data_IF_573718636727
#
_entry.id   IF_573718636727
#
_cell.length_a   1.000
_cell.length_b   1.000
_cell.length_c   1.000
_cell.angle_alpha   90.00
_cell.angle_beta   90.00
_cell.angle_gamma   90.00
#
_symmetry.space_group_name_H-M   'P 1'
#
loop_
_entity.id
_entity.type
_entity.pdbx_description
1 polymer ?
#
# COMPACT_ATOMS: atom_id res chain seq x y z
N UNK A 1 36.78 -53.65 -28.92
CA UNK A 1 35.19 -52.78 -29.06
C UNK A 1 34.22 -52.80 -27.87
N UNK A 2 34.02 -53.65 -26.91
CA UNK A 2 33.26 -53.87 -25.75
C UNK A 2 34.06 -52.91 -24.27
N UNK A 3 35.31 -53.17 -24.23
CA UNK A 3 36.31 -52.48 -23.38
C UNK A 3 36.01 -50.99 -22.91
N UNK A 4 35.71 -50.11 -24.25
CA UNK A 4 36.09 -48.77 -23.97
C UNK A 4 34.87 -48.28 -24.17
N UNK A 5 33.39 -48.84 -24.21
CA UNK A 5 32.05 -48.87 -23.97
C UNK A 5 31.95 -48.38 -22.19
N UNK A 6 32.28 -49.35 -21.68
CA UNK A 6 32.19 -50.05 -19.95
C UNK A 6 33.08 -48.87 -19.31
N UNK A 7 34.32 -48.05 -19.74
CA UNK A 7 34.98 -47.02 -19.10
C UNK A 7 33.98 -46.07 -19.65
N UNK A 8 33.73 -45.70 -20.84
CA UNK A 8 32.58 -44.23 -21.19
C UNK A 8 31.23 -44.34 -19.92
N UNK A 9 30.49 -45.55 -19.55
CA UNK A 9 29.31 -45.72 -18.71
C UNK A 9 29.94 -45.52 -17.56
N UNK A 10 31.17 -45.86 -16.73
CA UNK A 10 31.44 -45.53 -15.68
C UNK A 10 31.66 -44.12 -15.33
N UNK A 11 32.27 -43.35 -16.12
CA UNK A 11 32.93 -41.96 -16.47
C UNK A 11 31.18 -41.06 -15.98
N UNK A 12 29.64 -41.25 -16.73
CA UNK A 12 28.79 -40.77 -17.12
C UNK A 12 28.12 -41.29 -16.26
N UNK A 13 28.44 -42.25 -15.00
CA UNK A 13 27.47 -42.47 -13.92
C UNK A 13 28.46 -41.71 -12.99
N UNK A 14 29.91 -41.75 -12.47
CA UNK A 14 30.18 -40.94 -11.89
C UNK A 14 30.47 -39.49 -12.00
N UNK A 15 30.16 -38.94 -13.30
CA UNK A 15 29.80 -37.68 -13.39
C UNK A 15 28.38 -37.21 -12.93
N UNK A 16 27.55 -38.08 -13.05
CA UNK A 16 25.94 -37.80 -12.78
C UNK A 16 25.89 -38.30 -11.25
N UNK A 17 26.65 -38.61 -10.33
CA UNK A 17 26.58 -38.64 -8.94
C UNK A 17 27.33 -37.17 -8.67
N UNK A 18 27.54 -36.60 -8.90
CA UNK A 18 28.64 -35.58 -8.74
C UNK A 18 27.29 -34.12 -8.85
N UNK A 19 26.26 -34.39 -9.41
CA UNK A 19 25.38 -33.20 -9.48
C UNK A 19 23.79 -33.75 -8.39
N UNK A 20 24.28 -34.24 -6.65
CA UNK A 20 23.63 -34.30 -5.95
C UNK A 20 24.57 -33.03 -5.28
N UNK A 21 23.87 -31.86 -5.42
CA UNK A 21 24.30 -30.82 -4.37
C UNK A 21 23.44 -31.41 -3.02
N UNK A 22 24.78 -31.12 -1.75
CA UNK A 22 23.36 -31.12 -0.85
C UNK A 22 23.30 -29.79 -0.61
N UNK A 23 21.93 -29.34 -1.16
CA UNK A 23 21.14 -28.30 -0.66
C UNK A 23 21.47 -28.00 1.16
N UNK A 24 22.27 -27.54 1.64
CA UNK A 24 22.67 -27.01 2.93
C UNK A 24 21.63 -25.84 3.32
N UNK A 25 20.39 -26.74 3.44
CA UNK A 25 18.95 -25.51 3.95
C UNK A 25 19.54 -25.00 5.04
N UNK A 26 20.08 -23.48 4.90
CA UNK A 26 20.16 -22.61 6.21
C UNK A 26 18.70 -22.05 6.40
N UNK A 27 18.68 -22.74 7.32
CA UNK A 27 17.55 -22.59 8.65
C UNK A 27 17.86 -21.46 9.17
N UNK A 28 17.16 -19.99 8.65
CA UNK A 28 17.56 -18.92 9.03
C UNK A 28 16.61 -18.47 10.43
N UNK A 29 16.79 -18.70 12.01
CA UNK A 29 16.25 -18.72 12.75
C UNK A 29 15.78 -16.67 12.82
N UNK A 30 14.74 -16.72 12.71
CA UNK A 30 14.15 -15.08 12.92
C UNK A 30 13.29 -14.75 13.92
N UNK A 31 13.87 -13.99 15.01
CA UNK A 31 13.33 -13.96 16.30
C UNK A 31 11.51 -13.64 16.40
N UNK A 32 10.87 -14.15 16.80
CA UNK A 32 9.52 -14.47 17.28
C UNK A 32 9.49 -12.78 17.37
N UNK A 33 8.62 -11.74 17.14
CA UNK A 33 8.18 -10.67 17.37
C UNK A 33 6.95 -10.71 18.52
N UNK A 34 6.58 -9.86 19.39
CA UNK A 34 5.50 -9.60 20.13
C UNK A 34 4.01 -9.58 18.65
N UNK A 35 3.23 -9.95 18.86
CA UNK A 35 2.19 -10.13 18.00
C UNK A 35 1.43 -8.50 18.82
N UNK A 36 1.15 -7.90 17.56
CA UNK A 36 0.73 -6.46 17.87
C UNK A 36 -0.85 -6.74 16.58
N UNK A 37 -1.72 -5.67 17.00
CA UNK A 37 -2.92 -5.39 16.84
C UNK A 37 -2.21 -4.54 15.38
N UNK A 38 -2.58 -4.83 14.00
CA UNK A 38 -2.57 -3.61 13.16
C UNK A 38 -3.69 -3.14 12.81
N UNK A 39 -3.61 -1.91 12.78
CA UNK A 39 -5.02 -1.33 12.53
C UNK A 39 -4.61 -0.63 10.88
N UNK A 40 -6.08 -1.37 9.82
CA UNK A 40 -5.79 -0.51 8.66
C UNK A 40 -7.21 0.56 8.29
N UNK A 41 -6.97 1.64 8.87
CA UNK A 41 -8.27 2.28 9.41
C UNK A 41 -8.35 3.70 7.54
N UNK A 42 -8.37 3.76 6.79
CA UNK A 42 -8.78 4.70 5.77
C UNK A 42 -9.91 4.82 5.74
N UNK A 43 -10.40 6.15 5.70
CA UNK A 43 -11.95 6.94 5.70
C UNK A 43 -11.64 7.43 4.35
N UNK A 44 -11.97 7.14 3.31
CA UNK A 44 -11.98 7.22 1.58
C UNK A 44 -13.12 7.60 0.99
N UNK A 45 -13.21 9.12 0.73
CA UNK A 45 -14.36 10.06 0.20
C UNK A 45 -14.26 9.81 -1.60
N UNK A 46 -14.87 8.99 -2.20
CA UNK A 46 -14.97 8.97 -3.43
C UNK A 46 -15.86 10.49 -3.72
N UNK A 47 -15.08 11.60 -4.75
CA UNK A 47 -15.55 12.61 -5.10
C UNK A 47 -16.91 12.15 -6.05
N UNK A 48 -18.28 12.91 -5.85
CA UNK A 48 -19.62 12.58 -6.65
C UNK A 48 -20.21 11.60 -5.63
N UNK A 49 -19.75 10.91 -4.84
CA UNK A 49 -20.33 10.61 -3.59
C UNK A 49 -20.66 11.16 -2.40
N UNK A 50 -21.39 10.26 -1.59
CA UNK A 50 -21.73 10.49 -0.07
C UNK A 50 -20.88 10.46 0.87
N UNK A 51 -20.04 9.22 0.52
CA UNK A 51 -18.90 8.89 0.93
C UNK A 51 -19.14 8.25 2.55
N UNK A 52 -20.09 8.39 2.71
CA UNK A 52 -20.88 7.73 4.16
C UNK A 52 -20.57 6.25 4.62
N UNK A 53 -19.88 5.40 3.46
CA UNK A 53 -20.02 4.22 3.52
C UNK A 53 -18.27 3.55 3.89
N UNK A 54 -18.40 3.20 4.95
CA UNK A 54 -16.15 3.47 5.53
C UNK A 54 -16.40 1.96 6.24
N UNK A 55 -15.21 1.66 5.85
CA UNK A 55 -14.57 0.03 6.38
C UNK A 55 -13.02 0.29 7.24
N UNK A 56 -13.14 -0.24 8.47
CA UNK A 56 -12.09 -0.10 8.83
C UNK A 56 -11.50 -1.67 9.07
N UNK A 57 -10.78 -2.03 9.04
CA UNK A 57 -10.03 -3.78 9.26
C UNK A 57 -9.18 -3.71 10.36
N UNK A 58 -9.43 -4.54 10.87
CA UNK A 58 -8.33 -4.78 12.34
C UNK A 58 -7.62 -6.56 12.28
N UNK A 59 -6.57 -6.51 12.45
CA UNK A 59 -5.74 -8.00 12.18
C UNK A 59 -4.78 -7.60 13.35
N UNK A 60 -4.13 -9.08 13.56
CA UNK A 60 -2.99 -9.38 14.22
C UNK A 60 -2.11 -9.77 13.68
N UNK A 61 -0.99 -9.18 13.80
CA UNK A 61 0.77 -9.57 13.12
C UNK A 61 1.03 -11.11 13.40
N UNK A 62 1.26 -11.48 12.46
CA UNK A 62 1.85 -12.93 12.06
C UNK A 62 3.13 -13.28 12.28
N UNK A 63 4.32 -13.77 13.24
CA UNK A 63 5.61 -14.41 12.69
C UNK A 63 5.77 -14.37 11.05
N UNK A 64 7.23 -14.38 10.50
CA UNK A 64 7.25 -14.37 9.22
C UNK A 64 7.21 -15.37 8.61
N UNK A 65 7.34 -16.35 8.89
CA UNK A 65 7.11 -18.16 8.23
C UNK A 65 5.80 -18.27 8.44
N UNK A 66 5.21 -18.06 9.08
CA UNK A 66 3.39 -18.69 9.54
C UNK A 66 2.42 -17.74 8.41
N UNK A 67 2.14 -19.04 7.62
CA UNK A 67 1.01 -18.53 6.40
C UNK A 67 -0.62 -18.78 6.52
N UNK A 68 -0.85 -19.45 7.70
CA UNK A 68 -2.09 -20.18 7.82
C UNK A 68 -2.50 -19.88 9.18
N UNK A 69 -2.52 -18.75 9.66
CA UNK A 69 -3.17 -18.53 10.64
C UNK A 69 -4.23 -17.54 10.46
N UNK A 70 -5.59 -17.69 10.81
CA UNK A 70 -6.24 -16.26 11.19
C UNK A 70 -6.05 -15.64 12.30
N UNK A 71 -5.93 -13.94 11.24
CA UNK A 71 -5.51 -13.03 12.07
C UNK A 71 -6.45 -12.28 12.68
N UNK A 72 -7.80 -12.26 11.93
CA UNK A 72 -8.87 -11.16 11.73
C UNK A 72 -9.21 -11.00 13.67
N UNK A 73 -9.08 -9.44 13.88
CA UNK A 73 -9.83 -9.11 15.06
C UNK A 73 -10.99 -8.91 15.27
N UNK A 74 -12.31 -9.95 15.97
CA UNK A 74 -13.33 -9.75 16.03
C UNK A 74 -14.02 -9.16 17.17
N UNK A 75 -13.17 -8.79 18.54
CA UNK A 75 -13.75 -8.71 20.09
C UNK A 75 -13.37 -6.96 20.61
N UNK A 76 -13.38 -6.30 18.94
CA UNK A 76 -12.92 -5.17 18.97
C UNK A 76 -14.12 -3.93 19.05
N UNK A 77 -14.02 -2.69 20.08
CA UNK A 77 -14.71 -1.71 19.91
C UNK A 77 -14.29 -0.71 18.85
N UNK A 78 -14.91 -0.25 17.76
CA UNK A 78 -14.05 0.82 16.80
C UNK A 78 -15.15 2.06 16.45
N UNK A 79 -14.57 3.38 16.85
CA UNK A 79 -15.52 4.68 16.83
C UNK A 79 -14.48 5.60 16.46
N UNK A 80 -14.97 6.47 15.26
CA UNK A 80 -14.48 7.52 14.99
C UNK A 80 -15.17 8.56 15.00
N UNK A 81 -14.25 9.62 15.85
CA UNK A 81 -15.20 11.00 16.24
C UNK A 81 -14.87 12.51 15.31
N UNK A 82 -15.44 12.57 14.75
CA UNK A 82 -15.35 14.14 13.86
C UNK A 82 -14.85 15.50 15.30
N UNK A 83 -14.09 15.81 15.38
CA UNK A 83 -13.38 16.71 16.82
C UNK A 83 -13.82 18.10 15.95
N UNK A 84 -14.11 18.44 15.51
CA UNK A 84 -14.70 19.95 15.09
C UNK A 84 -16.46 19.70 15.43
N UNK A 85 -17.12 18.39 15.10
CA UNK A 85 -18.24 18.81 15.26
C UNK A 85 -18.86 18.04 16.30
N UNK A 86 -17.78 16.95 16.97
CA UNK A 86 -18.25 15.93 18.17
C UNK A 86 -18.93 15.02 17.89
N UNK A 87 -19.26 14.82 16.02
CA UNK A 87 -20.08 13.64 15.63
C UNK A 87 -20.02 12.40 16.05
N UNK A 88 -20.05 11.32 16.31
CA UNK A 88 -19.86 10.21 16.81
C UNK A 88 -20.09 9.30 15.35
N UNK A 89 -19.01 8.01 14.88
CA UNK A 89 -19.65 7.43 14.32
C UNK A 89 -18.94 6.07 14.75
N UNK A 90 -20.19 5.21 14.99
CA UNK A 90 -19.43 3.44 15.59
C UNK A 90 -19.74 2.76 14.32
N UNK A 91 -18.68 1.77 14.23
CA UNK A 91 -18.13 0.66 13.08
C UNK A 91 -18.82 -0.12 13.95
N UNK A 92 -19.66 -0.94 13.19
CA UNK A 92 -20.80 -2.54 13.55
C UNK A 92 -19.12 -3.81 13.10
N UNK A 93 -18.90 -4.17 13.80
CA UNK A 93 -18.30 -5.71 13.35
C UNK A 93 -18.70 -6.79 12.65
N UNK A 94 -18.25 -6.83 11.40
CA UNK A 94 -18.56 -7.98 10.59
C UNK A 94 -18.12 -9.17 10.85
N UNK A 95 -17.46 -9.66 11.73
CA UNK A 95 -17.11 -11.28 12.40
C UNK A 95 -16.11 -11.80 11.82
N UNK A 96 -15.21 -10.81 10.55
CA UNK A 96 -14.08 -11.67 10.11
C UNK A 96 -13.16 -10.13 10.42
N UNK A 97 -12.96 -9.50 10.81
CA UNK A 97 -11.78 -8.50 11.17
C UNK A 97 -12.53 -7.05 10.80
N UNK A 98 -13.30 -6.84 9.51
CA UNK A 98 -13.69 -5.71 9.13
C UNK A 98 -14.91 -5.10 10.43
N UNK A 99 -14.84 -4.11 10.45
CA UNK A 99 -15.82 -2.90 11.02
C UNK A 99 -16.06 -1.97 9.66
N UNK A 100 -17.69 -1.79 10.07
CA UNK A 100 -18.40 -1.06 8.87
C UNK A 100 -18.90 0.08 9.34
N UNK A 101 -19.05 0.90 8.77
CA UNK A 101 -20.32 1.63 8.71
C UNK A 101 -20.68 3.00 7.35
N UNK A 102 -22.28 2.83 7.58
CA UNK A 102 -22.61 4.09 6.95
C UNK A 102 -22.93 5.25 7.46
N UNK A 103 -22.79 5.74 8.46
CA UNK A 103 -23.62 6.95 9.20
C UNK A 103 -22.18 8.06 8.98
N UNK A 104 -21.32 7.53 8.21
CA UNK A 104 -20.17 8.69 8.37
C UNK A 104 -20.80 9.70 7.91
N UNK A 105 -20.58 11.25 7.83
CA UNK A 105 -20.51 12.18 7.11
C UNK A 105 -19.21 12.85 7.12
N UNK A 106 -18.45 13.18 5.42
CA UNK A 106 -17.62 13.52 5.17
C UNK A 106 -17.61 14.95 5.35
N UNK A 107 -16.43 15.87 6.12
CA UNK A 107 -16.26 17.30 5.96
C UNK A 107 -14.85 17.33 5.83
N UNK A 108 -14.61 17.82 4.74
CA UNK A 108 -13.04 18.44 3.90
C UNK A 108 -12.79 19.58 5.32
N UNK A 109 -11.55 19.24 5.74
CA UNK A 109 -10.38 19.93 6.46
C UNK A 109 -11.42 19.92 7.88
N UNK A 110 -12.10 18.41 8.21
CA UNK A 110 -12.46 18.30 9.54
C UNK A 110 -11.14 17.08 10.16
N UNK A 111 -10.95 17.30 11.17
CA UNK A 111 -10.16 16.51 12.28
C UNK A 111 -11.25 15.34 12.44
N UNK A 112 -10.52 14.29 12.71
CA UNK A 112 -11.19 13.21 12.56
C UNK A 112 -10.29 12.11 13.93
N UNK A 113 -11.09 11.64 15.23
CA UNK A 113 -10.09 10.87 15.59
C UNK A 113 -10.38 9.04 16.02
N UNK A 114 -9.63 8.64 15.98
CA UNK A 114 -9.88 6.86 15.41
C UNK A 114 -9.65 6.88 17.41
N UNK A 115 -10.90 5.88 17.73
CA UNK A 115 -10.53 5.04 18.96
C UNK A 115 -10.82 3.58 18.53
N UNK A 116 -9.79 2.60 19.10
CA UNK A 116 -10.34 1.61 19.25
C UNK A 116 -10.36 0.68 20.58
N UNK A 117 -10.55 -0.16 20.95
CA UNK A 117 -10.65 -0.54 22.45
C UNK A 117 -10.39 -1.95 22.26
N UNK A 118 -9.31 -2.78 22.42
CA UNK A 118 -8.90 -4.38 22.16
C UNK A 118 -8.29 -4.71 23.54
N UNK A 119 -8.57 -5.75 23.82
CA UNK A 119 -8.10 -6.57 25.06
C UNK A 119 -7.83 -5.61 26.23
N UNK A 120 -9.21 -4.89 26.36
CA UNK A 120 -8.57 -3.52 27.20
C UNK A 120 -7.91 -2.99 27.08
N UNK A 121 -7.34 -2.33 25.99
CA UNK A 121 -6.16 -1.60 25.69
C UNK A 121 -6.99 -0.71 24.21
N UNK A 122 -6.60 0.62 25.21
CA UNK A 122 -7.05 1.39 23.81
C UNK A 122 -5.88 2.16 23.20
N UNK A 123 -6.00 2.44 21.69
CA UNK A 123 -5.53 2.79 20.55
C UNK A 123 -6.25 4.07 20.22
N UNK A 124 -5.32 4.73 19.93
CA UNK A 124 -6.18 6.48 19.49
C UNK A 124 -4.80 7.00 18.66
N UNK A 125 -5.94 7.42 17.08
CA UNK A 125 -5.12 8.07 16.14
C UNK A 125 -5.99 9.68 15.41
N UNK A 126 -5.57 10.60 15.08
CA UNK A 126 -6.26 11.89 14.32
C UNK A 126 -5.68 11.94 13.18
N UNK A 127 -6.33 11.80 12.26
CA UNK A 127 -6.31 12.92 10.84
C UNK A 127 -7.22 13.77 10.64
N UNK A 128 -6.69 14.65 9.44
CA UNK A 128 -7.36 15.57 9.08
C UNK A 128 -7.92 15.12 7.54
N UNK A 129 -8.88 14.95 7.20
CA UNK A 129 -9.81 14.92 5.74
C UNK A 129 -9.09 15.90 4.76
N UNK A 130 -8.44 15.10 4.20
CA UNK A 130 -8.00 15.90 2.94
C UNK A 130 -8.72 15.98 1.75
N UNK A 131 -8.41 16.93 0.82
CA UNK A 131 -9.58 17.03 -0.09
C UNK A 131 -8.28 17.01 -1.49
N UNK A 132 -8.70 16.69 -2.70
CA UNK A 132 -7.72 16.15 -4.03
C UNK A 132 -8.04 17.02 -4.97
N UNK A 133 -6.97 18.06 -5.93
CA UNK A 133 -7.61 18.50 -7.18
C UNK A 133 -8.61 17.94 -8.34
N UNK A 134 -9.34 18.38 -9.05
CA UNK A 134 -9.97 17.66 -9.93
C UNK A 134 -8.91 17.16 -11.23
N UNK A 135 -9.06 15.94 -11.69
CA UNK A 135 -8.72 15.11 -12.77
C UNK A 135 -8.44 15.95 -13.96
N UNK A 136 -8.12 16.72 -14.76
CA UNK A 136 -8.45 17.47 -16.01
C UNK A 136 -8.37 16.92 -17.03
N UNK A 137 -7.15 15.82 -17.29
CA UNK A 137 -7.24 15.17 -18.28
C UNK A 137 -6.46 13.71 -18.11
N UNK A 138 -6.91 12.59 -18.65
CA UNK A 138 -6.11 11.67 -18.78
C UNK A 138 -5.66 10.60 -20.40
N UNK A 139 -4.07 10.70 -20.54
CA UNK A 139 -3.86 9.98 -21.80
C UNK A 139 -2.61 9.43 -22.06
N UNK A 140 -2.31 8.80 -22.84
CA UNK A 140 -1.37 8.30 -22.70
C UNK A 140 -0.10 8.84 -23.78
N UNK A 141 1.06 8.53 -23.79
CA UNK A 141 2.02 8.78 -24.06
C UNK A 141 3.34 7.93 -24.50
N UNK A 142 4.37 7.99 -25.13
CA UNK A 142 5.59 7.25 -25.73
C UNK A 142 6.83 7.92 -25.22
N UNK A 143 6.58 9.47 -24.94
CA UNK A 143 7.72 10.70 -24.94
C UNK A 143 7.13 11.23 -23.46
N UNK A 144 8.20 11.29 -22.96
CA UNK A 144 8.48 12.30 -21.42
C UNK A 144 8.36 11.47 -20.67
N UNK A 145 8.55 10.51 -20.31
CA UNK A 145 8.57 9.76 -19.12
C UNK A 145 10.35 9.16 -18.44
N UNK A 146 10.19 7.99 -18.31
CA UNK A 146 11.80 7.79 -18.17
C UNK A 146 12.65 7.18 -19.80
N UNK A 147 11.42 6.13 -19.98
CA UNK A 147 11.53 5.59 -21.23
C UNK A 147 11.39 5.57 -21.95
N UNK A 148 11.87 6.63 -23.67
CA UNK A 148 11.18 6.83 -24.60
C UNK A 148 10.48 5.44 -25.63
N UNK A 149 10.73 4.22 -25.50
CA UNK A 149 10.00 3.28 -26.22
C UNK A 149 9.01 2.53 -25.05
N UNK A 150 8.64 2.61 -23.72
CA UNK A 150 7.78 2.31 -23.11
C UNK A 150 5.94 3.35 -23.00
N UNK A 151 5.02 2.52 -23.37
CA UNK A 151 3.71 3.67 -22.93
C UNK A 151 3.56 3.83 -21.60
N UNK A 152 3.06 4.87 -21.32
CA UNK A 152 2.90 6.00 -20.34
C UNK A 152 1.40 6.40 -20.09
N UNK A 153 1.13 6.51 -18.75
CA UNK A 153 -0.30 7.27 -18.95
C UNK A 153 0.00 7.94 -18.00
N UNK A 154 -0.67 9.47 -18.54
CA UNK A 154 -0.42 10.67 -18.00
C UNK A 154 -1.58 11.47 -17.18
N UNK A 155 -1.70 11.65 -16.65
CA UNK A 155 -2.94 12.50 -15.71
C UNK A 155 -2.59 14.05 -15.07
N UNK A 156 -3.14 14.55 -15.62
CA UNK A 156 -3.11 16.41 -15.19
C UNK A 156 -4.28 16.62 -14.46
N UNK A 157 -3.89 17.80 -13.94
CA UNK A 157 -4.87 18.09 -12.81
C UNK A 157 -4.14 19.80 -12.32
N UNK A 158 -4.74 20.56 -12.05
CA UNK A 158 -4.54 21.88 -11.46
C UNK A 158 -3.65 22.10 -9.69
N UNK A 159 -2.80 21.97 -9.25
CA UNK A 159 -2.82 22.33 -8.20
C UNK A 159 -3.01 23.23 -7.34
N UNK A 160 -3.53 23.61 -6.29
CA UNK A 160 -4.34 24.66 -4.89
C UNK A 160 -2.90 25.56 -4.75
N UNK A 161 -2.98 26.78 -5.36
CA UNK A 161 -1.89 27.69 -4.61
C UNK A 161 -2.17 28.28 -3.30
N UNK A 162 -0.81 28.24 -2.60
CA UNK A 162 -0.50 28.56 -1.59
C UNK A 162 -0.91 27.63 -0.27
N UNK A 163 -0.88 26.34 -0.39
CA UNK A 163 -1.11 25.34 0.16
C UNK A 163 -0.28 24.01 0.61
N UNK A 164 0.82 23.74 1.23
CA UNK A 164 1.22 22.48 0.63
C UNK A 164 0.65 21.14 0.67
N UNK A 165 0.61 20.61 -0.83
CA UNK A 165 -0.20 19.38 -0.44
C UNK A 165 0.49 18.47 -0.75
N UNK A 166 -0.03 17.11 -0.52
CA UNK A 166 0.69 16.17 -0.81
C UNK A 166 -0.28 15.12 -1.07
N UNK A 167 0.34 14.25 -2.32
CA UNK A 167 -0.66 13.30 -2.91
C UNK A 167 -0.40 12.01 -3.03
N UNK A 168 -1.21 10.90 -2.99
CA UNK A 168 -0.95 9.39 -3.43
C UNK A 168 -1.89 8.91 -4.47
N UNK A 169 -1.10 8.49 -5.53
CA UNK A 169 -2.10 7.80 -6.24
C UNK A 169 -1.71 6.40 -6.29
N UNK A 170 -2.78 5.30 -6.78
CA UNK A 170 -2.97 3.97 -7.21
C UNK A 170 -3.17 3.60 -8.39
N UNK A 171 -2.40 3.01 -9.03
CA UNK A 171 -2.60 2.49 -9.99
C UNK A 171 -2.66 1.04 -10.47
N UNK A 172 -3.81 0.30 -10.86
CA UNK A 172 -3.77 -0.74 -10.80
C UNK A 172 -4.27 -1.25 -12.14
N UNK A 173 -3.20 -1.90 -12.73
CA UNK A 173 -4.12 -2.64 -14.16
C UNK A 173 -4.82 -3.76 -13.98
N UNK A 174 -6.01 -4.72 -14.53
CA UNK A 174 -6.62 -5.82 -14.90
C UNK A 174 -5.55 -7.06 -14.55
N UNK A 175 -5.45 -7.45 -13.50
CA UNK A 175 -4.31 -8.77 -13.71
C UNK A 175 -3.09 -9.03 -13.11
N UNK A 176 -2.98 -7.99 -12.88
CA UNK A 176 -1.31 -7.30 -11.31
C UNK A 176 -2.04 -8.12 -10.38
N UNK A 177 -1.01 -8.74 -10.08
CA UNK A 177 -1.03 -9.01 -8.43
C UNK A 177 -1.24 -7.91 -7.70
N UNK A 178 -0.88 -7.03 -7.60
CA UNK A 178 -0.98 -5.82 -6.71
C UNK A 178 -0.85 -4.65 -7.34
N UNK A 179 -0.90 -3.26 -6.70
CA UNK A 179 -1.77 -1.81 -7.58
C UNK A 179 0.16 -1.48 -7.31
N UNK A 180 0.59 -0.46 -7.88
CA UNK A 180 1.71 0.60 -8.26
C UNK A 180 1.04 1.52 -7.28
N UNK A 181 2.15 2.14 -5.78
CA UNK A 181 1.41 3.28 -5.36
C UNK A 181 2.61 3.96 -4.74
N UNK A 182 2.19 5.48 -5.84
CA UNK A 182 2.88 6.71 -5.77
C UNK A 182 2.71 7.98 -5.27
N UNK A 183 3.43 8.19 -4.23
CA UNK A 183 3.42 9.45 -3.74
C UNK A 183 4.32 10.52 -3.81
N UNK A 184 3.70 12.03 -3.64
CA UNK A 184 4.72 12.81 -3.74
C UNK A 184 4.16 14.42 -3.09
N UNK A 185 4.71 15.31 -3.35
CA UNK A 185 4.59 16.60 -2.57
C UNK A 185 4.37 17.37 -4.17
N UNK A 186 3.96 18.98 -4.02
CA UNK A 186 4.09 19.89 -4.30
C UNK A 186 4.72 20.60 -4.69
N UNK A 187 5.81 21.10 -3.39
CA UNK A 187 6.89 21.94 -3.66
C UNK A 187 7.41 22.07 -4.39
N UNK A 188 7.39 21.71 -5.95
CA UNK A 188 8.09 22.24 -7.03
C UNK A 188 7.07 22.68 -8.17
N UNK A 189 5.40 22.66 -7.64
CA UNK A 189 4.59 22.73 -8.76
C UNK A 189 3.63 23.72 -7.97
N UNK A 190 3.38 24.13 -6.73
CA UNK A 190 2.59 25.02 -6.22
C UNK A 190 1.91 26.15 -6.99
N UNK A 191 0.34 25.85 -7.46
CA UNK A 191 -0.23 26.61 -8.50
C UNK A 191 -0.01 26.43 -9.86
N UNK A 192 0.44 25.18 -10.30
CA UNK A 192 0.40 25.07 -11.76
C UNK A 192 -0.27 23.90 -12.08
N UNK A 193 -0.74 23.70 -13.24
CA UNK A 193 -1.10 22.59 -13.99
C UNK A 193 0.20 21.50 -13.16
N UNK A 194 -0.44 20.43 -12.72
CA UNK A 194 0.90 19.01 -13.32
C UNK A 194 0.58 18.00 -14.15
N UNK A 195 1.77 17.61 -14.44
CA UNK A 195 1.62 16.14 -15.10
C UNK A 195 1.94 15.45 -14.40
N UNK A 196 1.51 14.19 -13.95
CA UNK A 196 1.69 13.23 -13.32
C UNK A 196 1.93 12.17 -14.25
N UNK A 197 3.04 11.09 -14.61
CA UNK A 197 3.18 10.05 -15.58
C UNK A 197 3.34 8.78 -14.58
N UNK A 198 3.08 7.96 -15.19
CA UNK A 198 3.51 6.31 -14.92
C UNK A 198 3.55 5.60 -15.80
N UNK A 199 4.69 4.62 -15.62
CA UNK A 199 5.41 3.67 -17.02
C UNK A 199 5.24 2.47 -15.81
N UNK A 200 5.22 1.12 -16.75
CA UNK A 200 5.69 -0.09 -16.58
C UNK A 200 6.42 -0.40 -16.95
N UNK A 201 7.88 -0.61 -16.19
CA UNK A 201 8.76 -1.76 -17.18
C UNK A 201 8.79 -3.08 -17.19
N UNK A 202 9.18 -3.84 -17.59
CA UNK A 202 9.00 -5.42 -17.54
C UNK A 202 9.67 -5.56 -16.70
N UNK A 203 9.70 -6.67 -15.82
CA UNK A 203 10.23 -7.54 -14.77
C UNK A 203 10.06 -8.96 -15.45
N UNK A 204 10.86 -9.31 -15.57
CA UNK A 204 10.68 -11.75 -15.85
C UNK A 204 10.87 -12.02 -14.36
N UNK A 205 11.45 -11.40 -13.21
CA UNK A 205 11.34 -12.08 -11.91
C UNK A 205 10.06 -11.70 -11.00
N UNK A 206 9.08 -10.92 -11.20
CA UNK A 206 7.69 -10.90 -10.87
C UNK A 206 6.62 -10.95 -11.82
N UNK A 207 6.85 -11.57 -13.22
CA UNK A 207 5.63 -11.94 -14.30
C UNK A 207 4.82 -10.14 -14.18
N UNK A 208 5.87 -9.33 -14.04
CA UNK A 208 5.43 -7.85 -14.58
C UNK A 208 5.59 -7.63 -16.35
N UNK A 209 4.54 -7.08 -16.76
CA UNK A 209 4.66 -6.61 -17.76
C UNK A 209 4.84 -5.41 -18.59
N UNK A 210 5.40 -4.95 -19.24
CA UNK A 210 5.00 -3.18 -19.70
C UNK A 210 3.54 -3.21 -20.52
N UNK A 211 3.35 -1.68 -20.33
CA UNK A 211 1.46 -1.41 -20.98
C UNK A 211 1.87 -1.74 -22.34
N UNK A 212 0.63 -2.45 -23.28
CA UNK A 212 -0.19 -2.72 -24.45
C UNK A 212 -1.07 -2.23 -24.54
N UNK A 213 -1.10 -1.67 -25.95
CA UNK A 213 -2.39 -1.74 -26.65
C UNK A 213 -3.40 -2.21 -26.27
N UNK A 214 -4.58 -1.90 -25.28
CA UNK A 214 -6.14 -2.92 -25.28
C UNK A 214 -5.76 -3.03 -23.21
N UNK A 215 -5.17 -2.97 -23.05
CA UNK A 215 -4.71 -2.80 -21.32
C UNK A 215 -5.66 -1.72 -20.73
N UNK A 216 -6.11 -1.74 -19.40
CA UNK A 216 -6.71 -0.65 -18.68
C UNK A 216 -6.45 -1.02 -17.13
N UNK A 217 -6.17 0.49 -17.34
CA UNK A 217 -5.48 0.90 -15.60
C UNK A 217 -6.47 1.70 -15.21
N UNK A 218 -6.54 1.07 -13.90
CA UNK A 218 -7.82 1.71 -12.99
C UNK A 218 -7.09 3.01 -12.30
N UNK A 219 -7.04 4.01 -11.97
CA UNK A 219 -6.34 5.31 -11.06
C UNK A 219 -6.93 5.65 -9.82
N UNK A 220 -6.74 5.48 -8.89
CA UNK A 220 -7.50 6.14 -7.47
C UNK A 220 -6.34 7.51 -6.86
N UNK A 221 -6.83 8.66 -7.39
CA UNK A 221 -5.97 9.96 -6.45
C UNK A 221 -6.52 10.37 -5.72
N UNK A 222 -5.93 10.49 -4.63
CA UNK A 222 -6.31 10.93 -3.15
C UNK A 222 -5.18 12.16 -3.22
N UNK A 223 -5.97 13.16 -2.32
CA UNK A 223 -5.27 14.14 -1.22
C UNK A 223 -4.81 13.08 0.02
N UNK A 224 -3.53 13.78 0.59
CA UNK A 224 -2.93 13.03 1.69
C UNK A 224 -2.72 13.77 2.67
N UNK A 225 -2.58 13.95 4.30
CA UNK A 225 -1.98 14.59 5.09
C UNK A 225 -0.38 14.61 4.62
N UNK A 226 0.50 15.11 5.47
CA UNK A 226 1.75 15.22 5.35
C UNK A 226 1.91 13.57 6.23
N UNK A 227 1.40 13.68 7.30
CA UNK A 227 1.74 12.61 8.60
C UNK A 227 1.92 11.19 7.43
N UNK A 228 0.76 11.40 6.58
CA UNK A 228 0.81 9.85 5.55
C UNK A 228 1.39 9.57 4.61
N UNK A 229 1.57 10.73 3.90
CA UNK A 229 2.97 11.25 3.26
C UNK A 229 3.98 10.50 3.47
N UNK A 230 4.87 11.23 4.86
CA UNK A 230 5.88 10.67 5.06
C UNK A 230 5.65 9.13 5.56
N UNK A 231 4.56 8.71 5.86
CA UNK A 231 4.26 7.18 6.27
C UNK A 231 4.61 6.16 5.16
N UNK A 232 3.73 6.24 3.94
CA UNK A 232 3.71 5.97 2.87
C UNK A 232 4.95 6.14 1.91
N UNK A 233 5.20 7.09 2.02
CA UNK A 233 7.38 7.41 1.22
C UNK A 233 8.09 6.51 1.92
N UNK A 234 8.15 6.17 3.57
CA UNK A 234 9.23 5.52 3.81
C UNK A 234 8.47 3.91 3.33
N UNK A 235 7.32 3.20 3.55
CA UNK A 235 6.51 2.47 3.09
C UNK A 235 7.02 1.72 1.29
N UNK A 236 6.87 2.60 0.57
CA UNK A 236 6.95 2.75 -0.82
C UNK A 236 8.39 2.04 -1.01
N UNK A 237 8.99 3.25 -0.49
CA UNK A 237 10.41 3.13 -0.72
C UNK A 237 11.59 1.62 -0.23
N UNK A 238 10.64 0.74 0.65
CA UNK A 238 11.33 0.18 1.55
C UNK A 238 10.88 -1.10 0.53
N UNK A 239 9.51 -1.55 0.05
CA UNK A 239 8.99 -2.27 -0.83
C UNK A 239 9.84 -2.42 -2.13
N UNK A 240 9.66 -0.93 -2.60
CA UNK A 240 10.52 -0.93 -4.23
C UNK A 240 11.57 -1.08 -4.03
N UNK A 241 12.42 -1.36 -3.10
CA UNK A 241 14.12 -1.08 -2.85
C UNK A 241 14.23 -3.10 -2.20
N UNK A 242 13.33 -3.51 -1.87
CA UNK A 242 13.53 -4.80 -1.43
C UNK A 242 14.42 -5.80 -2.38
N UNK A 243 15.29 -6.38 -1.98
CA UNK A 243 15.97 -7.61 -2.54
C UNK A 243 17.56 -6.49 -3.05
N UNK A 244 17.51 -5.17 -3.30
CA UNK A 244 18.69 -4.12 -3.54
C UNK A 244 20.02 -4.12 -2.50
N UNK A 245 20.86 -4.74 -2.70
CA UNK A 245 21.90 -5.17 -1.67
C UNK A 245 22.59 -3.58 -0.94
N UNK A 246 22.34 -2.12 -1.79
CA UNK A 246 22.81 -1.02 -1.52
C UNK A 246 21.77 -0.15 -1.14
N UNK A 247 20.50 -0.90 -0.42
CA UNK A 247 19.14 -0.23 -0.06
C UNK A 247 19.62 0.21 1.33
N UNK A 248 18.93 1.21 2.04
CA UNK A 248 19.08 0.96 3.40
C UNK A 248 18.26 0.04 3.93
N UNK A 249 18.59 -0.15 4.82
CA UNK A 249 18.37 -1.18 6.37
C UNK A 249 16.64 -1.12 6.30
N UNK A 250 16.10 -2.17 6.07
CA UNK A 250 14.16 -1.70 6.36
C UNK A 250 13.85 -1.03 7.86
N UNK A 251 13.76 -0.18 7.87
CA UNK A 251 13.09 0.84 9.53
C UNK A 251 11.66 0.11 9.99
N UNK A 252 11.68 -0.18 11.09
CA UNK A 252 10.30 -0.24 11.54
C UNK A 252 9.38 0.87 11.87
N UNK A 253 8.53 -0.01 10.32
CA UNK A 253 7.38 1.49 10.14
C UNK A 253 6.26 1.86 11.18
N UNK A 254 6.54 2.92 12.04
CA UNK A 254 5.08 3.09 12.81
C UNK A 254 4.24 3.88 12.07
N UNK A 255 2.64 3.73 12.37
CA UNK A 255 1.93 4.74 11.97
C UNK A 255 1.72 5.24 13.09
N UNK A 256 0.56 5.97 12.94
CA UNK A 256 0.19 7.24 14.31
C UNK A 256 -1.30 6.69 14.81
N UNK A 257 -1.32 4.96 14.74
CA UNK A 257 -1.81 4.56 15.73
C UNK A 257 -1.97 4.17 17.07
N UNK A 258 -1.53 5.05 18.12
CA UNK A 258 -0.45 5.42 19.80
C UNK A 258 -1.70 4.28 20.57
N UNK A 259 -1.61 3.37 21.00
CA UNK A 259 -1.44 2.97 22.25
C UNK A 259 -1.47 3.30 23.52
N UNK A 260 -2.52 3.83 24.08
CA UNK A 260 -2.35 4.88 25.25
C UNK A 260 -2.85 4.46 26.62
N UNK A 261 -3.00 3.15 26.39
CA UNK A 261 -2.76 2.35 27.85
C UNK A 261 -1.33 1.82 27.99
N UNK A 262 -0.81 1.16 27.05
CA UNK A 262 0.30 0.66 26.75
C UNK A 262 1.31 0.68 25.95
N UNK A 263 2.38 1.95 26.17
CA UNK A 263 2.91 2.27 25.31
C UNK A 263 3.99 0.95 24.81
N UNK A 264 4.47 0.10 25.41
CA UNK A 264 5.48 -0.79 24.63
C UNK A 264 4.72 -1.31 23.46
N UNK A 265 3.23 -1.98 23.53
CA UNK A 265 2.02 -2.54 23.39
C UNK A 265 1.46 -1.47 21.62
N UNK A 266 2.89 -1.06 21.06
CA UNK A 266 2.19 -0.33 20.01
C UNK A 266 1.09 -0.89 18.47
N UNK A 267 0.38 -0.89 18.15
CA UNK A 267 -0.14 -1.00 17.04
C UNK A 267 0.77 -0.84 15.45
N UNK A 268 0.46 -1.35 14.35
CA UNK A 268 0.93 -1.56 13.07
C UNK A 268 -0.24 -0.94 12.25
N UNK A 269 0.29 -0.54 11.22
CA UNK A 269 -1.08 -0.17 10.47
C UNK A 269 -1.29 1.85 10.44
N UNK A 270 -2.01 2.41 9.99
CA UNK A 270 -2.07 3.81 9.99
C UNK A 270 -4.02 4.29 9.81
N UNK A 271 -4.31 4.91 10.32
CA UNK A 271 -5.30 5.67 10.50
C UNK A 271 -5.01 6.99 9.10
N UNK A 272 -6.24 7.07 8.46
CA UNK A 272 -6.04 8.09 7.62
C UNK A 272 -7.42 8.52 6.94
N UNK A 273 -7.51 9.85 6.51
CA UNK A 273 -8.88 10.58 5.80
C UNK A 273 -8.63 11.15 4.62
N UNK A 274 -9.07 10.94 3.58
CA UNK A 274 -8.69 10.96 2.52
C UNK A 274 -10.01 11.31 1.45
N UNK A 275 -10.01 12.41 0.76
CA UNK A 275 -10.90 12.40 -0.59
C UNK A 275 -10.07 11.83 -1.67
N UNK A 276 -10.66 11.18 -2.50
CA UNK A 276 -10.09 10.66 -3.76
C UNK A 276 -10.92 10.66 -5.05
N UNK A 277 -10.42 11.04 -6.12
CA UNK A 277 -11.00 10.31 -7.33
C UNK A 277 -10.57 9.77 -7.97
N UNK A 278 -11.63 8.92 -8.95
CA UNK A 278 -11.27 7.55 -9.59
C UNK A 278 -11.74 7.76 -11.38
N UNK A 279 -10.62 7.38 -12.23
CA UNK A 279 -10.92 7.08 -13.09
C UNK A 279 -9.81 6.06 -13.49
N UNK A 280 -10.31 5.84 -14.63
CA UNK A 280 -9.46 4.44 -15.70
C UNK A 280 -8.89 4.80 -17.39
N UNK A 281 -8.23 4.40 -17.41
CA UNK A 281 -7.51 4.78 -19.12
C UNK A 281 -7.30 3.59 -19.94
N UNK A 282 -7.82 3.24 -21.11
CA UNK A 282 -7.55 2.48 -21.84
C UNK A 282 -6.75 2.61 -23.02
N UNK A 283 -5.39 1.59 -22.93
CA UNK A 283 -4.31 1.67 -23.87
C UNK A 283 -4.77 1.52 -25.50
N UNK A 284 -4.65 2.88 -26.35
CA UNK A 284 -4.90 2.84 -28.16
C UNK A 284 -3.78 2.24 -28.54
#
# INVERSE_FOLDING_TARGET
MKKSYFKHIAILVAAGLSLFSCEDVIEVDVPEGQIRLVIEASLDWEKGTQGNNQTIKLSTSTPFFETNTSTSVTNATVVVTNTDTNEVFNFTNQNDGTYTTTAFNPILNNSYQLEVIYNNETYRATETLMSVPDINEVNQSVSGGLDEDLLEVNIYFDDPAGIDNYYFIRFYEDGDLFPYLEVFPDEFSDGNEIRYFFEKEDDEDNDQAEFQPGDTVDIDFYGISEGYFNYMRILVEQYYSSGNPFSSNGVNLKGNCVNVTNKENYSFGYFRASQFERTSYTFQ
#
